data_IF_464975248787
#
_entry.id   IF_464975248787
#
_cell.length_a   1.000
_cell.length_b   1.000
_cell.length_c   1.000
_cell.angle_alpha   90.00
_cell.angle_beta   90.00
_cell.angle_gamma   90.00
#
_symmetry.space_group_name_H-M   'P 1'
#
loop_
_entity.id
_entity.type
_entity.pdbx_description
1 polymer ?
#
# COMPACT_ATOMS: atom_id res chain seq x y z
N UNK A 1 21.67 -35.24 23.18
CA UNK A 1 20.85 -35.35 21.97
C UNK A 1 19.94 -34.92 22.24
N UNK A 2 19.13 -35.79 22.97
CA UNK A 2 17.49 -36.04 22.60
C UNK A 2 17.05 -34.82 23.04
N UNK A 3 17.37 -35.00 24.24
CA UNK A 3 16.79 -33.21 24.73
C UNK A 3 16.46 -32.34 23.83
N UNK A 4 17.62 -31.80 23.07
CA UNK A 4 17.33 -30.85 21.77
C UNK A 4 17.09 -30.96 20.80
N UNK A 5 16.27 -32.39 20.60
CA UNK A 5 15.79 -32.63 19.49
C UNK A 5 14.58 -32.97 19.66
N UNK A 6 13.94 -32.96 21.21
CA UNK A 6 12.26 -32.48 21.42
C UNK A 6 12.03 -31.22 21.70
N UNK A 7 13.13 -30.78 22.13
CA UNK A 7 12.89 -29.27 22.09
C UNK A 7 12.67 -28.21 20.70
N UNK A 8 13.27 -28.99 19.99
CA UNK A 8 13.60 -28.30 18.18
C UNK A 8 11.80 -29.35 17.92
N UNK A 9 11.71 -29.89 18.20
CA UNK A 9 10.11 -30.77 17.66
C UNK A 9 9.17 -29.79 18.63
N UNK A 10 9.10 -29.28 19.99
CA UNK A 10 8.12 -28.63 20.42
C UNK A 10 8.03 -27.44 19.83
N UNK A 11 8.76 -26.95 19.32
CA UNK A 11 9.62 -25.37 18.89
C UNK A 11 8.79 -25.68 17.55
N UNK A 12 8.36 -26.72 16.57
CA UNK A 12 8.02 -26.84 15.35
C UNK A 12 6.65 -26.93 15.96
N UNK A 13 6.11 -27.47 16.40
CA UNK A 13 5.10 -27.94 17.22
C UNK A 13 3.90 -26.60 17.42
N UNK A 14 5.01 -25.85 18.19
CA UNK A 14 3.98 -24.60 18.93
C UNK A 14 3.72 -23.57 17.32
N UNK A 15 4.82 -23.79 16.42
CA UNK A 15 4.94 -23.05 15.18
C UNK A 15 3.43 -23.31 14.58
N UNK A 16 3.59 -24.90 14.71
CA UNK A 16 2.63 -25.63 13.51
C UNK A 16 1.13 -24.89 13.85
N UNK A 17 0.97 -25.15 15.13
CA UNK A 17 -0.25 -24.92 16.25
C UNK A 17 -0.57 -22.93 15.95
N UNK A 18 0.43 -22.40 16.16
CA UNK A 18 0.20 -20.87 16.55
C UNK A 18 -0.23 -20.51 14.64
N UNK A 19 -0.09 -21.19 13.50
CA UNK A 19 -0.65 -20.77 12.22
C UNK A 19 -2.27 -21.25 12.21
N UNK A 20 -2.33 -21.99 12.73
CA UNK A 20 -3.46 -22.58 12.76
C UNK A 20 -4.42 -21.97 13.00
N UNK A 21 -4.36 -20.57 14.06
CA UNK A 21 -5.18 -19.85 14.38
C UNK A 21 -6.08 -19.15 13.18
N UNK A 22 -5.16 -18.97 12.07
CA UNK A 22 -5.77 -18.38 10.77
C UNK A 22 -6.85 -18.82 10.10
N UNK A 23 -6.18 -20.58 10.05
CA UNK A 23 -6.79 -21.67 9.05
C UNK A 23 -8.24 -22.15 9.67
N UNK A 24 -8.13 -22.07 11.28
CA UNK A 24 -9.19 -22.06 12.24
C UNK A 24 -10.55 -21.06 12.17
N UNK A 25 -9.98 -19.74 11.97
CA UNK A 25 -10.87 -18.59 11.55
C UNK A 25 -11.41 -18.77 10.16
N UNK A 26 -10.85 -19.41 9.30
CA UNK A 26 -11.60 -19.74 8.20
C UNK A 26 -12.73 -20.87 8.16
N UNK A 27 -12.64 -21.80 9.00
CA UNK A 27 -13.16 -22.99 9.34
C UNK A 27 -14.44 -22.84 9.85
N UNK A 28 -14.34 -21.74 10.97
CA UNK A 28 -15.72 -21.32 11.95
C UNK A 28 -16.24 -19.78 11.72
N UNK A 29 -17.09 -19.88 10.76
CA UNK A 29 -18.18 -18.34 10.20
C UNK A 29 -18.20 -17.39 8.95
N UNK A 30 -19.57 -17.55 8.68
CA UNK A 30 -20.28 -16.34 8.48
C UNK A 30 -18.90 -15.81 7.36
N UNK A 31 -19.95 -15.03 6.23
CA UNK A 31 -19.59 -13.95 5.44
C UNK A 31 -19.13 -12.66 6.32
N UNK A 32 -17.56 -12.44 6.10
CA UNK A 32 -16.84 -10.70 7.28
C UNK A 32 -17.72 -9.69 6.07
N UNK A 33 -18.49 -8.87 6.34
CA UNK A 33 -18.35 -7.46 5.51
C UNK A 33 -17.07 -6.86 5.39
N UNK A 34 -16.89 -6.15 4.35
CA UNK A 34 -15.74 -5.66 4.03
C UNK A 34 -16.01 -4.55 5.08
N UNK A 35 -14.32 -3.66 5.30
CA UNK A 35 -14.22 -3.00 5.95
C UNK A 35 -13.66 -1.47 4.91
N UNK A 36 -14.62 -0.30 4.86
CA UNK A 36 -14.03 0.67 3.85
C UNK A 36 -13.08 1.68 4.96
N UNK A 37 -12.92 1.54 6.12
CA UNK A 37 -11.52 2.06 7.01
C UNK A 37 -10.46 1.39 6.58
N UNK A 38 -10.13 0.41 5.82
CA UNK A 38 -8.99 -0.58 5.31
C UNK A 38 -9.28 -0.06 4.44
N UNK A 39 -7.82 0.34 3.83
CA UNK A 39 -7.37 0.85 2.78
C UNK A 39 -6.10 -0.16 2.38
N UNK A 40 -5.52 -0.25 0.77
CA UNK A 40 -4.31 -0.97 0.57
C UNK A 40 -3.78 -0.59 -0.66
N UNK A 41 -2.61 -0.38 -0.84
CA UNK A 41 -1.49 0.05 -1.65
C UNK A 41 -2.02 -0.91 -3.13
N UNK A 42 -1.97 -0.05 -4.15
CA UNK A 42 -2.17 -0.99 -5.47
C UNK A 42 -1.86 -0.17 -6.61
N UNK A 43 -0.98 -1.32 -7.07
CA UNK A 43 0.39 -0.60 -8.40
C UNK A 43 -0.71 -1.77 -9.92
N UNK A 44 -1.62 -0.61 -10.98
CA UNK A 44 -1.49 -1.34 -11.99
C UNK A 44 -0.35 -1.26 -13.15
N UNK A 45 0.55 -0.89 -12.58
CA UNK A 45 2.09 -0.68 -13.56
C UNK A 45 2.46 -2.05 -14.59
N UNK A 46 1.94 -3.28 -14.20
CA UNK A 46 2.76 -4.05 -14.97
C UNK A 46 2.45 -4.65 -16.25
N UNK A 47 3.14 -4.65 -17.00
CA UNK A 47 3.32 -5.18 -18.59
C UNK A 47 4.01 -6.46 -18.98
N UNK A 48 3.02 -7.53 -20.20
CA UNK A 48 3.75 -8.81 -20.32
C UNK A 48 3.50 -8.61 -22.15
N UNK A 49 4.26 -9.53 -22.16
CA UNK A 49 4.28 -9.37 -24.67
C UNK A 49 3.24 -10.14 -24.76
N UNK A 50 2.63 -10.83 -24.08
CA UNK A 50 0.88 -11.25 -24.56
C UNK A 50 0.21 -10.23 -25.01
N UNK A 51 0.26 -9.38 -23.76
CA UNK A 51 -1.34 -8.21 -23.69
C UNK A 51 -0.55 -6.84 -23.88
N UNK A 52 0.44 -6.37 -23.73
CA UNK A 52 0.99 -5.08 -23.50
C UNK A 52 2.19 -5.25 -25.13
N UNK A 53 2.57 -6.38 -25.77
CA UNK A 53 3.85 -6.46 -26.84
C UNK A 53 5.04 -6.39 -25.98
N UNK A 54 5.10 -5.56 -24.81
CA UNK A 54 6.32 -5.50 -24.27
C UNK A 54 6.70 -6.05 -22.22
N UNK A 55 7.94 -6.19 -21.87
CA UNK A 55 7.53 -6.16 -20.70
C UNK A 55 7.73 -4.65 -19.92
N UNK A 56 6.99 -4.76 -19.51
CA UNK A 56 7.42 -3.85 -18.43
C UNK A 56 7.10 -3.64 -16.49
N UNK A 57 8.09 -3.43 -15.78
CA UNK A 57 7.96 -3.46 -14.47
C UNK A 57 8.83 -4.52 -13.95
N UNK A 58 8.20 -6.46 -14.70
CA UNK A 58 8.98 -7.38 -14.62
C UNK A 58 10.35 -7.01 -15.06
N UNK A 59 10.43 -6.82 -16.05
CA UNK A 59 11.98 -6.74 -16.28
C UNK A 59 12.19 -4.63 -16.07
N UNK A 60 12.30 -5.03 -14.42
CA UNK A 60 13.14 -3.22 -14.19
C UNK A 60 14.30 -3.61 -14.01
N UNK A 61 15.07 -2.50 -14.24
CA UNK A 61 16.02 -1.93 -14.37
C UNK A 61 17.04 -2.25 -12.52
N UNK A 62 18.25 -2.97 -12.42
CA UNK A 62 18.98 -2.95 -11.17
C UNK A 62 19.29 -1.07 -10.84
N UNK A 63 18.88 -0.66 -9.74
CA UNK A 63 18.66 0.66 -9.19
C UNK A 63 20.43 0.75 -9.10
N UNK A 64 21.15 2.30 -9.77
CA UNK A 64 22.08 2.49 -9.60
C UNK A 64 22.36 3.00 -7.90
N UNK A 65 23.59 2.35 -7.22
CA UNK A 65 23.54 3.16 -5.71
C UNK A 65 24.06 5.04 -5.72
N UNK A 66 23.32 5.51 -4.94
CA UNK A 66 23.45 6.47 -4.93
C UNK A 66 24.60 7.19 -3.39
N UNK A 67 24.75 6.14 -3.38
CA UNK A 67 25.77 6.23 -1.78
C UNK A 67 27.20 6.33 -2.21
N UNK A 68 27.86 7.64 -2.16
CA UNK A 68 29.27 8.03 -2.95
C UNK A 68 30.14 6.92 -1.96
N UNK A 69 29.92 6.74 -0.57
CA UNK A 69 30.62 6.22 0.25
C UNK A 69 30.89 5.06 0.18
N UNK A 70 30.11 3.48 -0.77
CA UNK A 70 29.95 2.71 -1.00
C UNK A 70 30.66 2.25 -2.12
N UNK A 71 31.70 1.57 -1.39
CA UNK A 71 32.85 1.00 -2.79
C UNK A 71 32.35 -0.47 -3.33
N UNK A 72 31.15 -1.16 -2.66
CA UNK A 72 30.84 -2.16 -2.90
C UNK A 72 30.22 -2.14 -4.27
N UNK A 73 30.28 -3.49 -5.30
CA UNK A 73 29.71 -3.81 -6.59
C UNK A 73 28.88 -4.89 -6.64
N UNK A 74 27.62 -3.95 -7.19
CA UNK A 74 26.73 -4.37 -7.23
C UNK A 74 25.80 -5.19 -9.31
N UNK A 75 24.99 -5.61 -8.89
CA UNK A 75 24.56 -5.90 -10.16
C UNK A 75 24.01 -4.96 -11.32
N UNK A 76 23.93 -5.02 -12.19
CA UNK A 76 23.68 -3.58 -12.74
C UNK A 76 22.59 -4.41 -14.42
N UNK A 77 22.26 -3.86 -15.16
CA UNK A 77 21.39 -4.15 -15.96
C UNK A 77 19.79 -4.54 -15.90
N UNK A 78 19.51 -5.22 -17.09
CA UNK A 78 17.62 -5.31 -16.38
C UNK A 78 17.37 -6.84 -16.51
N UNK A 79 16.49 -6.98 -16.12
CA UNK A 79 15.99 -8.41 -15.42
C UNK A 79 15.21 -8.78 -16.52
N UNK A 80 15.50 -10.06 -16.70
CA UNK A 80 14.97 -10.83 -17.82
C UNK A 80 13.18 -11.82 -18.14
N UNK A 81 12.73 -11.48 -17.58
CA UNK A 81 11.33 -12.28 -17.83
C UNK A 81 10.68 -13.69 -18.54
N UNK A 82 10.11 -14.33 -18.33
CA UNK A 82 9.73 -14.69 -17.04
C UNK A 82 10.28 -15.12 -16.14
N UNK A 83 11.58 -15.57 -16.09
CA UNK A 83 12.60 -16.52 -15.56
C UNK A 83 12.93 -15.19 -13.89
N UNK A 84 13.79 -14.64 -14.69
CA UNK A 84 14.42 -13.35 -13.77
C UNK A 84 13.40 -11.80 -14.18
N UNK A 85 12.29 -11.79 -12.99
CA UNK A 85 11.92 -10.52 -12.55
C UNK A 85 12.56 -9.81 -11.30
N UNK A 86 12.24 -8.44 -11.72
CA UNK A 86 12.70 -7.50 -10.76
C UNK A 86 11.55 -7.75 -9.10
N UNK A 87 11.94 -8.93 -9.17
CA UNK A 87 10.89 -9.17 -7.17
C UNK A 87 11.84 -10.45 -6.50
N UNK A 88 11.53 -10.31 -5.08
CA UNK A 88 12.71 -11.44 -4.70
C UNK A 88 11.44 -12.70 -4.12
N UNK A 89 10.21 -12.03 -4.49
CA UNK A 89 9.35 -13.37 -4.62
C UNK A 89 8.12 -13.73 -6.01
N UNK A 90 7.68 -14.44 -6.69
CA UNK A 90 7.03 -14.99 -7.48
C UNK A 90 5.54 -14.84 -7.25
N UNK A 91 4.35 -14.08 -8.44
CA UNK A 91 3.34 -14.26 -8.04
C UNK A 91 3.26 -15.44 -8.87
N UNK A 92 2.13 -15.95 -7.88
CA UNK A 92 0.74 -16.93 -8.41
C UNK A 92 0.52 -16.60 -9.75
N UNK A 93 0.22 -15.54 -10.20
CA UNK A 93 -0.36 -15.10 -11.28
C UNK A 93 0.39 -15.12 -12.52
N UNK A 94 1.82 -15.68 -12.11
CA UNK A 94 2.87 -15.26 -12.69
C UNK A 94 3.36 -14.14 -13.50
N UNK A 95 3.89 -13.73 -14.30
CA UNK A 95 4.58 -12.34 -15.01
C UNK A 95 3.25 -11.48 -15.68
N UNK A 96 2.10 -11.20 -15.06
CA UNK A 96 0.80 -10.90 -15.31
C UNK A 96 0.79 -9.19 -15.99
N UNK A 97 -0.12 -8.78 -16.70
CA UNK A 97 -0.49 -7.72 -17.30
C UNK A 97 -1.34 -7.22 -16.44
N UNK A 98 -1.42 -5.62 -15.84
CA UNK A 98 -2.23 -5.10 -15.34
C UNK A 98 -3.55 -4.56 -15.69
N UNK A 99 -3.44 -5.13 -17.32
CA UNK A 99 -4.48 -4.47 -18.27
C UNK A 99 -5.36 -5.80 -18.30
N UNK A 100 -4.75 -6.63 -17.76
CA UNK A 100 -5.81 -8.17 -18.21
C UNK A 100 -7.19 -8.17 -17.27
N UNK A 101 -8.24 -8.43 -18.11
CA UNK A 101 -9.20 -8.09 -16.98
C UNK A 101 -9.01 -9.51 -16.05
N UNK A 102 -8.96 -10.78 -16.50
CA UNK A 102 -8.85 -11.53 -15.53
C UNK A 102 -7.90 -11.54 -14.36
N UNK A 103 -7.39 -10.57 -14.64
CA UNK A 103 -6.57 -10.65 -13.34
C UNK A 103 -6.79 -9.31 -12.44
N UNK A 104 -7.47 -8.28 -13.05
CA UNK A 104 -7.96 -7.24 -12.73
C UNK A 104 -8.88 -8.11 -11.72
N UNK A 105 -10.06 -8.91 -12.00
CA UNK A 105 -11.52 -9.00 -11.50
C UNK A 105 -10.30 -10.25 -10.55
N UNK A 106 -9.39 -11.24 -10.19
CA UNK A 106 -8.95 -12.30 -9.53
C UNK A 106 -8.24 -11.34 -8.28
N UNK A 107 -8.06 -10.31 -8.94
CA UNK A 107 -6.81 -9.75 -7.86
C UNK A 107 -8.27 -8.50 -6.83
N UNK A 108 -9.22 -7.86 -7.79
CA UNK A 108 -10.49 -7.57 -6.57
C UNK A 108 -11.05 -8.48 -5.47
N UNK A 109 -11.30 -9.94 -6.39
CA UNK A 109 -11.29 -11.02 -5.29
C UNK A 109 -10.49 -11.46 -4.39
N UNK A 110 -9.56 -10.72 -4.36
CA UNK A 110 -8.54 -11.44 -3.68
C UNK A 110 -8.78 -10.16 -2.04
N UNK A 111 -8.71 -9.09 -2.86
CA UNK A 111 -8.92 -7.88 -1.73
C UNK A 111 -10.31 -8.02 -0.96
N UNK A 112 -11.52 -8.36 -1.63
CA UNK A 112 -12.54 -8.45 -1.32
C UNK A 112 -12.76 -9.46 -0.34
N UNK A 113 -12.19 -10.80 -0.49
CA UNK A 113 -12.35 -12.10 0.16
C UNK A 113 -11.70 -11.80 1.53
N UNK A 114 -10.21 -11.24 1.37
CA UNK A 114 -9.59 -10.52 2.82
C UNK A 114 -10.51 -9.61 3.73
N UNK A 115 -11.56 -8.95 3.15
CA UNK A 115 -12.32 -7.87 3.90
C UNK A 115 -11.79 -6.14 3.73
N UNK A 116 -10.86 -6.04 3.07
CA UNK A 116 -10.70 -4.81 2.53
C UNK A 116 -11.35 -3.97 1.15
N UNK A 117 -11.87 -2.61 1.88
CA UNK A 117 -12.76 -2.29 1.34
C UNK A 117 -12.42 -0.91 0.26
N UNK A 118 -11.02 -0.33 0.51
CA UNK A 118 -10.48 0.40 -0.24
C UNK A 118 -8.91 0.28 -0.92
N UNK A 119 -8.96 0.35 -2.28
CA UNK A 119 -7.87 0.51 -2.95
C UNK A 119 -7.08 1.86 -3.62
N UNK A 120 -5.92 1.81 -2.95
CA UNK A 120 -5.46 3.47 -2.71
C UNK A 120 -4.43 2.82 -4.20
N UNK A 121 -4.54 3.33 -5.19
CA UNK A 121 -3.86 3.00 -6.34
C UNK A 121 -3.13 4.19 -7.07
N UNK A 122 -1.98 3.68 -6.74
CA UNK A 122 -0.78 4.58 -7.65
C UNK A 122 -1.11 5.08 -9.38
N UNK A 123 -0.97 6.38 -8.92
CA UNK A 123 -1.65 7.35 -9.94
C UNK A 123 -0.41 8.32 -10.51
N UNK A 124 -0.68 8.23 -11.50
CA UNK A 124 0.42 9.67 -12.51
C UNK A 124 -0.63 9.93 -13.52
N UNK A 125 -0.90 11.44 -13.56
CA UNK A 125 -1.25 12.26 -14.68
C UNK A 125 -0.69 11.77 -15.86
N UNK A 126 -1.66 11.71 -17.16
CA UNK A 126 -0.98 11.46 -18.23
C UNK A 126 0.06 12.02 -18.95
N UNK A 127 1.01 11.44 -19.24
CA UNK A 127 2.29 11.98 -19.72
C UNK A 127 3.08 12.20 -18.93
N UNK A 128 2.91 12.40 -17.44
CA UNK A 128 3.93 13.02 -16.34
C UNK A 128 4.48 11.54 -15.62
N UNK A 129 4.55 10.20 -16.13
CA UNK A 129 5.25 9.11 -15.22
C UNK A 129 6.84 9.37 -15.06
N UNK A 130 7.12 8.58 -14.25
CA UNK A 130 8.78 8.95 -14.15
C UNK A 130 8.99 7.92 -14.95
N UNK A 131 10.55 8.60 -15.76
CA UNK A 131 10.94 7.15 -16.70
C UNK A 131 9.89 6.99 -17.66
N UNK A 132 10.46 6.04 -18.17
CA UNK A 132 9.68 5.00 -19.03
C UNK A 132 8.53 4.40 -19.05
N UNK A 133 8.05 4.31 -17.59
CA UNK A 133 6.87 3.80 -17.32
C UNK A 133 5.74 4.81 -17.76
N UNK A 134 4.76 3.71 -18.35
CA UNK A 134 3.43 4.30 -18.82
C UNK A 134 2.18 4.56 -17.09
N UNK A 135 1.93 5.73 -17.34
CA UNK A 135 0.67 6.18 -16.35
C UNK A 135 -0.39 5.51 -16.27
N UNK A 136 -0.67 4.61 -14.83
CA UNK A 136 -2.00 4.00 -15.31
C UNK A 136 -3.14 4.39 -14.88
N UNK A 137 -3.18 5.74 -15.30
CA UNK A 137 -4.47 6.92 -15.75
C UNK A 137 -5.17 5.89 -16.72
N UNK A 138 -5.14 5.24 -17.96
CA UNK A 138 -5.96 4.60 -18.85
C UNK A 138 -6.68 3.55 -18.05
N UNK A 139 -5.94 2.87 -17.21
CA UNK A 139 -6.58 1.61 -16.84
C UNK A 139 -7.39 1.65 -15.56
N UNK A 140 -7.31 2.93 -15.26
CA UNK A 140 -8.11 3.64 -13.93
C UNK A 140 -9.57 3.08 -13.77
N UNK A 141 -10.38 3.21 -14.94
CA UNK A 141 -11.89 3.28 -15.70
C UNK A 141 -12.20 1.59 -15.25
N UNK A 142 -11.24 0.86 -15.68
CA UNK A 142 -11.19 -0.41 -15.88
C UNK A 142 -11.13 -0.85 -14.50
N UNK A 143 -10.63 -0.76 -13.18
CA UNK A 143 -10.03 -0.52 -11.94
C UNK A 143 -11.83 -0.11 -10.87
N UNK A 144 -12.08 1.01 -11.94
CA UNK A 144 -13.35 1.35 -10.96
C UNK A 144 -14.66 0.33 -11.31
N UNK A 145 -14.64 -0.17 -12.57
CA UNK A 145 -15.51 -1.10 -13.17
C UNK A 145 -15.89 -2.23 -12.49
N UNK A 146 -14.35 -2.99 -12.00
CA UNK A 146 -14.44 -4.15 -11.76
C UNK A 146 -14.19 -3.72 -9.95
N UNK A 147 -13.80 -2.94 -9.18
CA UNK A 147 -14.09 -2.77 -7.97
C UNK A 147 -15.43 -2.61 -7.76
N UNK A 148 -16.48 -2.13 -8.36
CA UNK A 148 -18.21 -2.03 -8.60
C UNK A 148 -18.28 -3.69 -8.03
N UNK A 149 -18.59 -4.30 -9.06
CA UNK A 149 -18.47 -5.87 -9.09
C UNK A 149 -17.98 -6.67 -7.53
N UNK A 150 -16.98 -5.96 -7.14
CA UNK A 150 -16.87 -6.87 -5.75
C UNK A 150 -17.06 -5.67 -4.64
N UNK A 151 -17.80 -4.75 -4.69
CA UNK A 151 -18.38 -4.18 -3.26
C UNK A 151 -16.93 -3.43 -3.46
N UNK A 152 -15.72 -3.11 -3.82
CA UNK A 152 -14.85 -2.38 -3.44
C UNK A 152 -14.94 -0.99 -3.68
N UNK A 153 -13.88 0.28 -3.13
CA UNK A 153 -13.77 1.54 -3.53
C UNK A 153 -12.37 1.81 -3.74
N UNK A 154 -12.47 2.96 -4.97
CA UNK A 154 -11.05 3.42 -5.22
C UNK A 154 -10.20 4.37 -4.66
N UNK A 155 -9.30 5.20 -4.16
CA UNK A 155 -8.55 6.18 -3.90
C UNK A 155 -7.24 6.91 -4.87
N UNK A 156 -6.83 7.75 -5.77
CA UNK A 156 -5.82 7.91 -6.10
C UNK A 156 -4.97 8.22 -5.24
N UNK A 157 -3.61 7.46 -5.47
CA UNK A 157 -2.28 7.62 -4.85
C UNK A 157 -1.78 8.09 -5.64
N UNK A 158 -1.17 9.84 -5.72
CA UNK A 158 -0.96 10.72 -6.22
C UNK A 158 1.01 10.87 -6.05
N UNK A 159 1.46 10.08 -7.40
CA UNK A 159 2.63 10.01 -7.13
C UNK A 159 3.70 11.36 -7.51
N UNK A 160 5.10 11.26 -6.97
CA UNK A 160 5.99 12.61 -7.70
C UNK A 160 6.24 12.50 -8.54
N UNK A 161 5.33 13.06 -9.53
CA UNK A 161 5.76 13.06 -11.30
C UNK A 161 6.79 14.55 -11.51
N UNK A 162 7.16 14.85 -12.85
CA UNK A 162 8.31 15.93 -12.85
C UNK A 162 7.38 16.95 -12.40
N UNK A 163 8.49 18.37 -12.00
CA UNK A 163 8.20 19.48 -11.42
C UNK A 163 6.50 19.49 -10.73
N UNK A 164 6.36 18.75 -10.21
CA UNK A 164 4.50 18.51 -9.33
C UNK A 164 4.82 19.31 -8.52
N UNK A 165 3.64 20.64 -8.67
CA UNK A 165 3.51 21.52 -7.85
C UNK A 165 1.89 22.09 -7.69
N UNK A 166 1.72 22.59 -6.66
CA UNK A 166 0.17 23.06 -6.30
C UNK A 166 -0.47 23.69 -7.45
N UNK A 167 -0.12 24.04 -8.79
CA UNK A 167 -0.79 24.65 -9.83
C UNK A 167 -1.00 23.19 -10.82
N UNK A 168 -0.29 22.81 -11.01
CA UNK A 168 -0.16 21.70 -12.19
C UNK A 168 -0.86 20.37 -10.74
N UNK A 169 -1.12 20.71 -9.72
CA UNK A 169 -1.65 19.37 -8.82
C UNK A 169 -3.24 19.53 -9.40
N UNK A 170 -3.64 21.05 -8.80
CA UNK A 170 -5.02 21.66 -8.93
C UNK A 170 -5.35 21.66 -10.54
N UNK A 171 -4.80 21.50 -11.84
CA UNK A 171 -4.82 21.04 -12.83
C UNK A 171 -5.21 19.24 -13.08
N UNK A 172 -4.38 18.51 -12.39
CA UNK A 172 -4.85 16.92 -12.64
C UNK A 172 -5.68 16.69 -11.68
N UNK A 173 -6.14 17.12 -10.18
CA UNK A 173 -7.41 16.91 -9.45
C UNK A 173 -8.69 17.33 -10.43
N UNK A 174 -8.64 18.60 -10.86
CA UNK A 174 -9.73 18.93 -11.93
C UNK A 174 -9.89 17.95 -13.26
N UNK A 175 -8.62 17.27 -13.78
CA UNK A 175 -8.83 16.58 -14.58
C UNK A 175 -9.42 14.91 -14.63
N UNK A 176 -8.53 14.38 -13.11
CA UNK A 176 -8.97 13.63 -12.61
C UNK A 176 -10.52 13.65 -11.74
N UNK A 177 -10.98 14.25 -11.60
CA UNK A 177 -12.80 14.87 -11.47
C UNK A 177 -13.77 14.77 -12.11
N UNK A 178 -13.09 15.24 -12.99
CA UNK A 178 -13.89 15.15 -14.61
C UNK A 178 -14.24 14.29 -15.33
N UNK A 179 -12.75 13.64 -15.12
CA UNK A 179 -13.05 11.84 -15.86
C UNK A 179 -13.72 10.98 -15.03
N UNK A 180 -13.19 10.77 -13.79
CA UNK A 180 -13.60 9.53 -13.03
C UNK A 180 -14.99 9.66 -11.69
N UNK A 181 -14.92 11.11 -11.61
CA UNK A 181 -15.81 12.23 -10.31
C UNK A 181 -16.90 11.44 -10.31
N UNK A 182 -17.51 10.85 -10.95
CA UNK A 182 -19.35 10.32 -10.97
C UNK A 182 -19.32 9.10 -10.87
N UNK A 183 -18.38 8.35 -10.65
CA UNK A 183 -18.12 6.59 -10.84
C UNK A 183 -18.38 6.17 -8.94
N UNK A 184 -19.62 5.53 -8.75
CA UNK A 184 -19.64 4.84 -7.40
C UNK A 184 -18.46 4.19 -6.89
N UNK A 185 -18.00 3.77 -7.51
CA UNK A 185 -16.64 3.29 -6.81
C UNK A 185 -15.50 3.72 -6.40
N UNK A 186 -15.61 5.36 -6.60
CA UNK A 186 -14.71 6.56 -6.00
C UNK A 186 -14.75 6.61 -4.31
N UNK A 187 -13.99 6.32 -3.60
CA UNK A 187 -13.95 6.41 -2.51
C UNK A 187 -13.57 7.56 -1.87
N UNK A 188 -15.05 8.39 -1.20
CA UNK A 188 -15.05 9.50 -0.50
C UNK A 188 -15.39 9.32 0.85
N UNK A 189 -15.05 10.68 1.74
CA UNK A 189 -15.13 10.47 3.10
C UNK A 189 -16.57 11.81 3.31
N UNK A 190 -17.36 11.69 4.10
CA UNK A 190 -18.31 12.63 4.41
C UNK A 190 -17.37 13.55 5.42
N UNK A 191 -17.88 14.51 5.05
CA UNK A 191 -16.86 15.94 5.69
C UNK A 191 -18.54 17.27 5.90
N UNK A 192 -19.01 17.61 6.87
CA UNK A 192 -20.28 17.76 6.75
C UNK A 192 -21.12 17.33 6.20
N UNK A 193 -21.94 18.26 5.09
CA UNK A 193 -23.03 17.59 4.32
C UNK A 193 -22.36 17.52 2.73
N UNK A 194 -20.87 17.62 2.79
CA UNK A 194 -20.23 16.50 1.04
C UNK A 194 -19.74 15.68 1.26
N UNK A 195 -19.53 14.63 0.22
CA UNK A 195 -19.10 13.43 0.22
C UNK A 195 -17.97 13.87 -0.58
N UNK A 196 -16.43 14.14 -0.14
CA UNK A 196 -15.40 14.53 -0.77
C UNK A 196 -14.37 13.61 -1.22
N UNK A 197 -13.56 13.37 -2.56
CA UNK A 197 -13.35 11.97 -2.53
C UNK A 197 -11.74 12.16 -1.90
N UNK A 198 -11.28 10.97 -1.74
CA UNK A 198 -9.98 11.43 -0.85
C UNK A 198 -8.53 10.82 -1.62
N UNK A 199 -7.61 11.75 -1.61
CA UNK A 199 -6.26 11.59 -2.22
C UNK A 199 -5.17 11.57 -1.27
N UNK A 200 -4.37 10.85 -1.69
CA UNK A 200 -2.95 10.57 -1.07
C UNK A 200 -1.94 11.16 -1.78
N UNK A 201 -1.10 11.72 -1.26
CA UNK A 201 -0.54 12.65 -2.10
C UNK A 201 1.17 12.19 -1.73
N UNK A 202 1.82 11.48 -2.40
CA UNK A 202 3.35 10.97 -1.66
C UNK A 202 4.38 11.71 -1.74
N UNK A 203 5.02 11.25 -1.01
CA UNK A 203 6.29 12.53 -1.18
C UNK A 203 5.71 13.81 -0.79
N UNK A 204 4.61 14.53 -0.16
CA UNK A 204 4.14 15.51 -0.17
C UNK A 204 4.92 16.34 0.51
N UNK A 205 5.98 16.41 1.21
CA UNK A 205 7.24 17.12 1.72
C UNK A 205 8.20 17.17 1.03
N UNK A 206 8.24 17.02 -0.62
CA UNK A 206 9.14 17.94 -1.17
C UNK A 206 8.51 18.76 -1.60
N UNK A 207 7.40 19.37 -1.50
CA UNK A 207 6.78 20.61 -1.29
C UNK A 207 6.74 21.50 -0.52
N UNK A 208 7.22 22.99 -0.58
CA UNK A 208 6.79 23.54 1.33
C UNK A 208 5.40 23.59 1.39
N UNK A 209 5.26 23.89 2.97
CA UNK A 209 3.66 24.16 3.58
C UNK A 209 3.51 25.08 3.07
N UNK A 210 3.89 26.29 3.27
CA UNK A 210 3.03 27.42 2.16
C UNK A 210 2.84 27.37 1.12
N UNK A 211 3.56 26.17 -0.02
CA UNK A 211 3.32 26.38 -1.27
C UNK A 211 1.76 25.20 -1.66
N UNK A 212 1.97 24.47 -0.08
CA UNK A 212 0.43 23.68 -0.21
C UNK A 212 -0.85 24.41 0.35
N UNK A 213 -0.33 25.44 1.45
CA UNK A 213 -1.67 26.26 2.38
C UNK A 213 -2.22 27.07 1.28
N UNK A 214 -1.76 27.46 -0.03
CA UNK A 214 -2.43 27.91 -1.45
C UNK A 214 -3.32 27.58 -2.28
N UNK A 215 -3.26 26.17 -1.72
CA UNK A 215 -4.28 25.42 -2.71
C UNK A 215 -4.97 24.27 -1.74
N UNK A 216 -4.42 24.39 -0.57
CA UNK A 216 -6.05 23.61 0.54
C UNK A 216 -5.91 24.21 1.74
N UNK A 217 -5.42 25.33 1.52
CA UNK A 217 -6.10 27.13 2.76
C UNK A 217 -7.51 27.50 2.26
N UNK A 218 -8.05 27.62 2.70
CA UNK A 218 -9.60 28.48 2.30
C UNK A 218 -9.13 29.61 1.58
N UNK A 219 -7.89 30.52 2.30
CA UNK A 219 -8.10 31.60 1.89
C UNK A 219 -6.60 31.58 0.93
N UNK A 220 -6.36 30.48 0.15
CA UNK A 220 -4.85 30.08 -0.68
C UNK A 220 -5.70 31.10 -2.07
N UNK A 221 -4.21 31.47 -2.71
CA UNK A 221 -5.04 32.35 -4.14
C UNK A 221 -5.15 31.12 -4.82
N UNK A 222 -5.21 29.95 -4.49
CA UNK A 222 -6.28 28.93 -5.59
C UNK A 222 -6.15 27.99 -4.56
N UNK A 223 -6.98 28.59 -4.05
CA UNK A 223 -7.46 27.43 -2.86
C UNK A 223 -8.52 26.59 -3.46
N UNK A 224 -8.15 25.21 -3.28
CA UNK A 224 -9.74 24.40 -3.99
C UNK A 224 -10.73 23.48 -3.15
N UNK A 225 -10.64 24.58 -1.76
CA UNK A 225 -11.88 24.59 -0.71
C UNK A 225 -13.22 25.06 -0.78
N UNK A 226 -13.85 24.60 -1.01
CA UNK A 226 -14.97 24.86 -0.88
C UNK A 226 -15.30 25.09 -2.24
N UNK A 227 -15.48 24.42 -3.49
CA UNK A 227 -15.01 24.50 -4.74
C UNK A 227 -15.57 23.24 -5.16
N UNK A 228 -16.20 23.04 -6.42
CA UNK A 228 -16.63 21.68 -6.85
C UNK A 228 -15.59 20.19 -6.90
N UNK A 229 -14.06 20.95 -6.84
CA UNK A 229 -12.99 20.11 -7.36
C UNK A 229 -12.74 19.70 -5.60
N UNK A 230 -13.12 19.98 -4.80
CA UNK A 230 -12.22 20.10 -3.09
C UNK A 230 -12.55 18.24 -2.98
N UNK A 231 -11.49 18.09 -1.65
CA UNK A 231 -11.31 16.65 -1.76
C UNK A 231 -10.48 16.88 -0.26
N UNK A 232 -10.51 15.50 0.34
CA UNK A 232 -9.99 15.21 1.05
C UNK A 232 -8.47 14.58 0.88
N UNK A 233 -7.46 15.45 1.38
CA UNK A 233 -6.27 15.52 1.01
C UNK A 233 -5.24 15.05 2.03
N UNK A 234 -4.67 13.48 2.07
CA UNK A 234 -3.49 13.09 3.03
C UNK A 234 -2.11 12.63 2.80
N UNK A 235 -1.12 13.85 3.46
CA UNK A 235 -0.35 14.17 3.24
C UNK A 235 0.64 12.75 3.72
N UNK A 236 2.13 12.43 3.28
CA UNK A 236 2.97 11.25 3.63
C UNK A 236 3.63 12.15 5.15
N UNK A 237 3.59 11.58 6.02
CA UNK A 237 4.38 11.91 7.26
C UNK A 237 5.93 10.63 7.51
N UNK A 238 7.18 11.60 6.81
CA UNK A 238 8.40 10.77 7.10
C UNK A 238 9.10 10.68 8.40
N UNK A 239 9.21 12.46 8.54
CA UNK A 239 10.25 12.80 9.29
C UNK A 239 9.58 13.27 10.86
N UNK A 240 9.74 13.49 11.85
CA UNK A 240 9.14 13.82 13.09
C UNK A 240 8.80 15.75 12.65
N UNK A 241 9.57 16.43 11.99
CA UNK A 241 9.15 17.92 12.12
C UNK A 241 7.80 18.03 10.52
N UNK A 242 7.67 16.97 10.11
CA UNK A 242 6.57 16.75 9.05
C UNK A 242 5.22 16.96 10.03
N UNK A 243 5.35 16.50 11.13
CA UNK A 243 4.12 16.39 12.26
C UNK A 243 3.24 18.40 12.17
N UNK A 244 4.06 18.84 11.79
CA UNK A 244 4.12 20.55 12.17
C UNK A 244 3.56 21.14 10.80
N UNK A 245 4.55 20.32 9.90
CA UNK A 245 4.50 20.96 8.08
C UNK A 245 2.80 20.28 7.72
N UNK A 246 2.20 19.58 7.92
CA UNK A 246 1.28 18.95 7.12
C UNK A 246 -0.41 19.83 8.02
N UNK A 247 -0.35 20.03 9.60
CA UNK A 247 -1.08 21.20 9.58
C UNK A 247 -0.93 22.51 9.13
N UNK A 248 0.43 23.12 8.72
CA UNK A 248 0.25 24.68 8.09
C UNK A 248 0.04 24.21 6.40
N UNK A 249 0.25 23.22 5.82
CA UNK A 249 0.19 23.03 4.58
C UNK A 249 -1.30 22.77 4.72
N UNK A 250 -2.34 22.60 5.18
CA UNK A 250 -3.90 22.25 5.71
C UNK A 250 -4.29 21.23 5.11
N UNK A 251 -3.43 20.05 4.87
CA UNK A 251 -3.82 18.53 4.64
C UNK A 251 -4.80 18.48 5.62
N UNK A 252 -5.72 17.31 5.27
CA UNK A 252 -6.90 16.66 6.01
C UNK A 252 -6.65 15.80 7.10
N UNK A 253 -5.29 15.28 6.82
CA UNK A 253 -4.70 14.05 7.50
C UNK A 253 -3.54 13.56 6.78
N UNK A 254 -2.94 12.58 7.15
CA UNK A 254 -1.55 12.14 7.09
C UNK A 254 -1.82 10.55 6.71
N UNK A 255 -0.47 9.91 6.16
CA UNK A 255 -0.37 8.55 6.09
C UNK A 255 1.36 8.46 6.68
N UNK A 256 1.40 6.49 6.35
CA UNK A 256 3.03 6.58 6.82
C UNK A 256 3.88 5.67 5.88
N UNK A 257 3.43 5.39 4.77
CA UNK A 257 3.65 4.53 3.67
C UNK A 257 4.47 3.45 3.59
N UNK A 258 5.84 3.24 4.65
CA UNK A 258 6.54 2.74 4.23
C UNK A 258 6.37 1.07 5.25
N UNK A 259 6.61 -0.09 4.67
CA UNK A 259 6.27 -1.17 5.14
C UNK A 259 7.60 -1.98 6.34
N UNK A 260 8.39 -0.92 6.20
CA UNK A 260 9.71 -0.90 7.30
C UNK A 260 9.34 -0.57 8.61
N UNK A 261 9.86 -1.04 9.47
CA UNK A 261 9.42 -0.47 10.85
C UNK A 261 10.56 -0.35 11.07
N UNK A 262 10.77 1.40 11.73
CA UNK A 262 12.18 1.62 11.93
C UNK A 262 12.94 2.66 10.43
N UNK A 263 12.32 2.99 9.56
CA UNK A 263 12.69 3.35 7.98
C UNK A 263 12.67 4.62 8.28
N UNK A 264 11.15 5.33 8.85
CA UNK A 264 11.12 6.55 9.09
C UNK A 264 10.49 6.79 10.51
N UNK A 265 10.32 8.00 11.20
CA UNK A 265 9.45 8.54 11.83
C UNK A 265 8.49 8.26 12.05
N UNK A 266 7.54 8.26 10.63
CA UNK A 266 6.28 8.05 10.52
C UNK A 266 5.91 6.34 10.72
N UNK A 267 7.40 5.73 9.51
CA UNK A 267 6.80 4.39 9.86
C UNK A 267 6.90 3.39 10.92
N UNK A 268 7.81 3.94 12.42
CA UNK A 268 8.16 3.42 13.33
C UNK A 268 7.03 3.28 14.18
N UNK A 269 6.59 2.06 14.74
CA UNK A 269 5.25 1.37 15.27
C UNK A 269 5.49 2.79 16.69
N UNK A 270 6.13 2.36 17.65
CA UNK A 270 6.17 3.04 18.90
C UNK A 270 5.96 4.65 19.04
N UNK A 271 5.87 5.46 17.70
CA UNK A 271 5.25 6.21 17.49
C UNK A 271 3.81 6.61 17.30
N UNK A 272 3.21 5.47 16.85
CA UNK A 272 1.95 5.69 16.26
C UNK A 272 0.87 6.23 17.25
N UNK A 273 1.08 5.81 18.79
CA UNK A 273 -0.33 6.21 19.82
C UNK A 273 0.30 8.26 19.98
N UNK A 274 1.18 8.44 19.85
CA UNK A 274 1.66 9.86 19.75
C UNK A 274 0.72 10.49 18.52
N UNK A 275 1.41 9.68 17.62
CA UNK A 275 0.58 10.20 15.87
C UNK A 275 -0.81 10.64 15.76
N UNK A 276 -1.71 9.27 16.42
CA UNK A 276 -3.09 9.13 16.79
C UNK A 276 -3.31 10.40 17.48
N UNK A 277 -2.83 10.36 19.36
CA UNK A 277 -3.20 11.57 19.90
C UNK A 277 -3.07 12.98 18.93
N UNK A 278 -1.87 13.48 18.05
CA UNK A 278 -1.72 14.46 17.47
C UNK A 278 -2.99 14.69 16.68
N UNK A 279 -3.41 13.26 15.77
CA UNK A 279 -4.50 13.45 14.71
C UNK A 279 -5.50 13.97 15.37
N UNK A 280 -5.98 13.47 16.44
CA UNK A 280 -7.36 13.57 17.25
C UNK A 280 -7.07 14.85 17.52
N UNK A 281 -6.05 15.51 18.33
CA UNK A 281 -5.74 16.69 18.95
C UNK A 281 -6.06 18.43 17.99
N UNK A 282 -5.60 17.88 16.41
CA UNK A 282 -5.99 18.92 15.43
C UNK A 282 -6.57 18.32 14.57
N UNK A 283 -8.00 17.25 15.01
CA UNK A 283 -8.85 17.12 13.77
C UNK A 283 -8.38 16.57 12.10
N UNK A 284 -7.06 15.66 12.41
CA UNK A 284 -6.62 15.08 11.34
C UNK A 284 -7.26 13.56 11.28
N UNK A 285 -6.99 13.40 9.96
CA UNK A 285 -7.39 11.94 9.51
C UNK A 285 -5.79 11.06 9.92
N UNK A 286 -5.36 10.14 10.83
CA UNK A 286 -4.59 9.70 10.50
C UNK A 286 -4.64 8.22 9.82
N UNK A 287 -3.83 7.48 9.08
CA UNK A 287 -3.52 6.58 8.35
C UNK A 287 -2.83 5.51 8.67
N UNK A 288 -1.84 4.81 9.46
CA UNK A 288 -1.12 3.97 9.80
C UNK A 288 -0.87 3.34 8.62
N UNK A 289 0.19 2.97 8.01
CA UNK A 289 0.53 2.27 7.15
C UNK A 289 1.54 0.93 7.58
N UNK A 290 0.87 -0.57 7.63
CA UNK A 290 1.46 -1.46 8.01
C UNK A 290 1.72 -2.68 6.72
N UNK A 291 2.73 -3.35 6.91
CA UNK A 291 3.02 -4.27 5.49
C UNK A 291 3.76 -5.96 6.08
N UNK A 292 3.56 -6.90 5.37
CA UNK A 292 3.79 -8.42 5.94
C UNK A 292 5.51 -8.56 6.11
N UNK A 293 6.66 -7.61 5.65
CA UNK A 293 7.71 -6.95 5.73
C UNK A 293 8.41 -6.32 4.75
N UNK A 294 9.67 -6.50 4.09
CA UNK A 294 10.07 -5.46 3.24
C UNK A 294 11.65 -6.49 2.38
N UNK A 295 11.89 -6.39 1.23
CA UNK A 295 12.80 -6.85 0.89
C UNK A 295 12.81 -6.54 -0.68
N UNK A 296 13.73 -5.51 -1.02
CA UNK A 296 13.97 -4.82 -2.43
C UNK A 296 15.22 -4.87 -3.04
N UNK A 297 15.48 -5.81 -2.60
CA UNK A 297 17.42 -6.49 -3.09
C UNK A 297 17.68 -6.60 -4.84
N UNK A 298 16.56 -6.84 -5.15
CA UNK A 298 16.49 -7.67 -6.14
C UNK A 298 16.30 -6.43 -7.72
N UNK A 299 16.10 -4.80 -7.26
CA UNK A 299 16.10 -3.50 -7.90
C UNK A 299 16.85 -2.60 -7.39
N UNK A 300 17.16 -3.10 -5.95
CA UNK A 300 18.04 -1.98 -4.84
C UNK A 300 18.94 -2.76 -4.17
N UNK A 301 19.93 -3.61 -4.77
CA UNK A 301 21.13 -4.60 -4.05
C UNK A 301 21.73 -3.92 -2.99
N UNK A 302 22.11 -2.45 -3.10
CA UNK A 302 22.57 -1.99 -1.79
C UNK A 302 21.92 -1.37 -0.52
N UNK A 303 20.43 -1.95 -0.76
CA UNK A 303 19.45 -1.86 0.30
C UNK A 303 19.24 -3.06 1.18
N UNK A 304 19.78 -3.91 1.50
CA UNK A 304 19.46 -4.75 2.47
C UNK A 304 19.46 -4.55 3.63
N UNK A 305 19.95 -3.71 4.21
CA UNK A 305 20.00 -2.63 5.63
C UNK A 305 18.60 -2.41 5.91
N UNK A 306 17.44 -2.40 4.85
CA UNK A 306 16.23 -2.34 5.21
C UNK A 306 15.33 -3.24 5.20
N UNK A 307 15.80 -4.50 4.85
CA UNK A 307 14.79 -5.63 4.68
C UNK A 307 14.27 -6.13 5.98
N UNK A 308 12.64 -5.86 5.97
CA UNK A 308 12.25 -6.95 6.79
C UNK A 308 11.60 -8.01 6.75
N UNK A 309 12.09 -9.27 7.51
CA UNK A 309 11.55 -11.10 7.22
C UNK A 309 10.17 -10.94 7.98
N UNK A 310 9.78 -11.72 7.49
CA UNK A 310 8.06 -12.09 7.31
C UNK A 310 8.01 -12.58 8.30
N UNK A 311 8.86 -13.39 8.31
CA UNK A 311 8.83 -14.48 9.59
C UNK A 311 7.58 -15.06 10.01
N UNK A 312 7.41 -15.44 9.09
CA UNK A 312 5.90 -16.60 8.99
C UNK A 312 4.82 -15.84 9.42
N UNK A 313 4.43 -14.24 8.97
CA UNK A 313 3.31 -13.44 9.51
C UNK A 313 3.65 -12.66 10.30
N UNK A 314 4.26 -12.99 11.61
CA UNK A 314 4.85 -12.35 12.86
C UNK A 314 5.43 -11.28 12.56
N UNK A 315 6.06 -10.28 11.27
CA UNK A 315 6.10 -8.91 11.84
C UNK A 315 4.88 -8.41 11.28
N UNK A 316 4.22 -8.59 10.46
CA UNK A 316 2.42 -8.39 9.84
C UNK A 316 1.92 -8.39 11.17
N UNK A 317 1.94 -9.01 12.25
CA UNK A 317 0.92 -9.28 12.97
C UNK A 317 0.86 -8.19 14.40
N UNK A 318 2.66 -8.22 14.77
CA UNK A 318 3.51 -6.99 15.41
C UNK A 318 2.77 -5.59 14.73
N UNK A 319 2.61 -5.70 13.40
CA UNK A 319 2.12 -4.30 13.10
C UNK A 319 0.47 -3.96 13.20
N UNK A 320 -0.27 -4.73 12.86
CA UNK A 320 -1.73 -4.64 13.14
C UNK A 320 -1.96 -4.36 14.24
N UNK A 321 -0.99 -5.41 15.52
CA UNK A 321 -1.24 -4.71 16.92
C UNK A 321 -0.99 -3.51 17.53
N UNK A 322 0.27 -2.96 17.04
CA UNK A 322 0.43 -1.91 16.83
C UNK A 322 -0.67 -0.59 16.74
N UNK A 323 -1.43 -0.74 15.23
CA UNK A 323 -2.19 -0.25 14.45
C UNK A 323 -3.43 -0.03 15.48
N UNK A 324 -3.68 -1.52 16.07
CA UNK A 324 -5.05 -1.19 16.82
C UNK A 324 -4.60 -0.66 18.05
N UNK A 325 -4.05 -1.00 18.63
CA UNK A 325 -3.44 -0.62 20.22
C UNK A 325 -3.22 1.20 19.60
N UNK A 326 -3.36 1.74 19.11
CA UNK A 326 -3.10 2.78 18.88
C UNK A 326 -4.42 4.08 18.59
N UNK A 327 -5.37 3.00 18.63
CA UNK A 327 -6.06 3.56 18.72
C UNK A 327 -6.92 4.04 17.30
N UNK A 328 -6.26 3.58 16.02
CA UNK A 328 -6.93 4.45 14.74
C UNK A 328 -7.95 3.84 14.40
N UNK A 329 -8.37 5.10 13.25
CA UNK A 329 -10.43 4.81 12.14
C UNK A 329 -9.51 4.49 11.47
N UNK A 330 -8.56 4.59 10.64
CA UNK A 330 -8.06 3.69 9.48
C UNK A 330 -7.28 3.42 9.01
N UNK A 331 -6.73 2.36 8.46
CA UNK A 331 -5.32 1.54 8.43
C UNK A 331 -4.99 1.15 6.86
N UNK A 332 -3.71 1.34 6.37
CA UNK A 332 -3.64 1.21 4.80
C UNK A 332 -2.60 0.10 5.20
N UNK A 333 -2.52 -0.55 4.08
CA UNK A 333 -2.05 -1.67 3.82
C UNK A 333 -0.80 -1.63 3.10
N UNK A 334 0.31 -1.33 3.40
CA UNK A 334 1.69 -1.84 2.14
C UNK A 334 2.10 -3.29 1.83
N UNK A 335 1.78 -3.81 0.97
CA UNK A 335 1.07 -3.20 0.22
C UNK A 335 -0.02 -4.29 -0.57
N UNK A 336 -1.05 -4.33 -1.71
CA UNK A 336 -1.19 -5.22 -2.46
C UNK A 336 -0.26 -6.18 -3.24
N UNK A 337 0.07 -5.45 -3.96
CA UNK A 337 1.41 -6.16 -5.21
C UNK A 337 2.37 -5.11 -5.16
N UNK A 338 3.09 -4.77 -4.94
CA UNK A 338 4.41 -3.73 -4.63
C UNK A 338 5.85 -5.06 -4.70
N UNK A 339 5.82 -5.32 -5.65
CA UNK A 339 6.24 -6.74 -6.22
C UNK A 339 8.09 -6.21 -5.58
N UNK A 340 8.37 -5.53 -6.22
CA UNK A 340 9.70 -4.48 -6.42
C UNK A 340 10.15 -4.68 -5.17
N UNK A 341 9.06 -4.11 -4.15
CA UNK A 341 9.79 -4.09 -2.79
C UNK A 341 9.35 -5.73 -1.88
N UNK A 342 8.94 -6.40 -2.02
CA UNK A 342 8.67 -7.41 -1.29
C UNK A 342 7.59 -7.20 -0.28
N UNK A 343 6.81 -6.10 -0.10
CA UNK A 343 5.92 -5.58 0.54
C UNK A 343 4.14 -6.40 0.11
N UNK A 344 3.80 -7.29 -0.82
CA UNK A 344 3.25 -7.70 -1.66
C UNK A 344 2.28 -8.70 -0.16
N UNK A 345 0.98 -8.89 -0.13
CA UNK A 345 0.08 -9.66 0.44
C UNK A 345 -0.75 -10.39 -0.68
N UNK A 346 -0.36 -10.42 -2.28
CA UNK A 346 -0.61 -10.76 -3.58
C UNK A 346 0.37 -12.19 -3.06
N UNK A 347 -0.87 -13.45 -3.67
CA UNK A 347 -0.31 -14.83 -3.43
C UNK A 347 1.00 -14.96 -4.28
N UNK A 348 1.83 -15.39 -3.35
CA UNK A 348 3.13 -15.54 -4.22
C UNK A 348 3.20 -17.25 -3.81
N UNK A 349 4.22 -17.93 -5.14
CA UNK A 349 4.90 -19.17 -5.23
C UNK A 349 5.80 -19.42 -5.15
N UNK A 350 6.12 -21.17 -4.55
CA UNK A 350 7.57 -21.35 -4.58
C UNK A 350 8.40 -21.73 -6.41
N UNK A 351 9.18 -20.91 -6.21
CA UNK A 351 9.87 -20.33 -7.53
C UNK A 351 11.24 -20.34 -7.32
N UNK A 352 12.02 -21.35 -8.38
CA UNK A 352 13.37 -21.11 -8.42
C UNK A 352 14.01 -21.78 -9.71
N UNK A 353 14.91 -20.92 -10.41
CA UNK A 353 15.99 -20.66 -11.39
C UNK A 353 17.39 -21.14 -11.36
N UNK A 354 18.11 -21.58 -12.21
CA UNK A 354 19.37 -22.10 -12.46
C UNK A 354 20.53 -21.02 -11.40
N UNK A 355 19.89 -19.48 -11.44
CA UNK A 355 20.52 -18.93 -10.84
C UNK A 355 20.22 -17.77 -9.48
N UNK A 356 18.85 -18.32 -9.05
CA UNK A 356 17.95 -17.29 -8.21
C UNK A 356 16.81 -18.29 -7.76
N UNK A 357 16.64 -18.20 -6.33
CA UNK A 357 16.01 -19.07 -5.46
C UNK A 357 14.99 -18.05 -5.09
N UNK A 358 13.61 -17.72 -5.42
CA UNK A 358 12.57 -16.53 -4.94
C UNK A 358 12.61 -16.89 -3.35
N UNK A 359 11.91 -16.05 -2.51
CA UNK A 359 11.18 -15.88 -2.07
C UNK A 359 10.11 -16.70 -1.60
N UNK A 360 9.14 -16.99 -0.61
CA UNK A 360 7.68 -17.47 -0.78
C UNK A 360 7.27 -17.58 0.31
N UNK A 361 5.47 -17.87 0.89
CA UNK A 361 4.98 -18.31 1.85
C UNK A 361 5.27 -20.01 1.95
N UNK A 362 5.33 -20.57 1.76
CA UNK A 362 5.88 -21.78 2.41
C UNK A 362 6.29 -21.74 4.41
N UNK A 363 6.38 -22.83 5.16
CA UNK A 363 4.64 -23.95 4.58
C UNK A 363 3.26 -23.35 4.43
N UNK A 364 3.04 -21.94 4.76
CA UNK A 364 1.48 -21.69 4.76
C UNK A 364 0.52 -21.34 3.93
N UNK A 365 1.57 -21.52 2.97
CA UNK A 365 0.68 -21.78 1.33
C UNK A 365 0.35 -20.10 0.83
N UNK A 366 0.57 -20.23 -0.57
CA UNK A 366 0.49 -19.14 -1.35
C UNK A 366 -0.58 -18.00 -1.20
N UNK A 367 -1.78 -18.64 -0.39
CA UNK A 367 -2.81 -17.37 -0.20
C UNK A 367 -3.11 -16.72 1.45
N UNK A 368 -1.70 -16.82 2.51
CA UNK A 368 -1.39 -16.71 3.36
C UNK A 368 -1.62 -15.71 4.10
N UNK A 369 -0.90 -14.26 3.35
CA UNK A 369 -1.19 -13.05 4.10
C UNK A 369 -2.37 -12.78 3.44
N UNK A 370 -3.37 -12.88 2.72
CA UNK A 370 -4.82 -12.55 2.78
C UNK A 370 -5.63 -12.79 3.82
N UNK A 371 -5.07 -14.22 4.06
CA UNK A 371 -5.87 -15.14 5.36
C UNK A 371 -5.69 -14.38 6.44
N UNK A 372 -4.55 -13.75 6.62
CA UNK A 372 -3.72 -12.60 7.97
C UNK A 372 -4.46 -11.66 8.33
N UNK A 373 -4.52 -10.87 7.22
CA UNK A 373 -5.12 -9.85 6.43
C UNK A 373 -6.74 -9.94 7.28
N UNK A 374 -7.38 -10.80 6.47
CA UNK A 374 -8.79 -10.85 6.88
C UNK A 374 -8.83 -11.45 8.22
N UNK A 375 -8.38 -12.10 9.06
CA UNK A 375 -8.03 -11.98 10.60
C UNK A 375 -7.95 -10.66 11.13
N UNK A 376 -6.90 -9.95 11.18
CA UNK A 376 -6.64 -8.83 11.65
C UNK A 376 -7.63 -7.51 11.50
N UNK A 377 -8.48 -7.88 9.82
CA UNK A 377 -9.53 -6.66 9.71
C UNK A 377 -10.73 -7.27 10.70
N UNK A 378 -10.85 -8.54 10.77
CA UNK A 378 -12.35 -8.51 11.70
C UNK A 378 -11.25 -8.07 13.28
N UNK A 379 -10.28 -8.26 13.59
CA UNK A 379 -9.94 -8.20 14.79
C UNK A 379 -10.22 -6.35 15.08
N UNK A 380 -9.66 -5.58 14.20
CA UNK A 380 -10.05 -4.19 14.00
C UNK A 380 -11.12 -3.58 14.14
N UNK A 381 -12.12 -4.52 13.29
CA UNK A 381 -13.36 -3.78 13.36
C UNK A 381 -13.81 -4.22 14.33
N UNK A 382 -14.27 -5.42 14.90
CA UNK A 382 -14.75 -5.84 16.69
C UNK A 382 -14.48 -4.81 17.62
N UNK A 383 -13.06 -4.54 18.00
CA UNK A 383 -12.72 -3.75 18.88
C UNK A 383 -13.17 -2.05 18.91
N UNK A 384 -14.11 -1.74 17.71
CA UNK A 384 -14.68 -0.72 18.17
C UNK A 384 -16.03 -1.01 18.63
N UNK A 385 -16.73 -0.60 19.78
CA UNK A 385 -17.49 -0.60 20.13
C UNK A 385 -18.77 0.08 19.44
N UNK A 386 -19.72 -0.71 19.00
CA UNK A 386 -20.82 0.40 18.43
C UNK A 386 -20.89 1.22 18.78
N UNK A 387 -20.71 2.53 17.77
CA UNK A 387 -21.03 3.67 18.17
C UNK A 387 -22.72 3.52 18.00
N UNK A 388 -23.55 3.85 19.33
CA UNK A 388 -25.09 4.08 18.97
C UNK A 388 -25.41 4.89 17.70
N UNK A 389 -26.24 4.52 16.85
CA UNK A 389 -27.19 5.63 15.65
C UNK A 389 -27.65 5.62 16.56
N UNK A 390 -27.61 7.29 16.72
CA UNK A 390 -28.68 8.32 17.38
C UNK A 390 -29.68 9.03 15.99
#
# INVERSE_FOLDING_TARGET
MLKNKIKELNRIRMKYNENRHYENFETNQTIFPINYNVHIFYYAWYENLRIDGKWEHWNHEYIKNWRKNDERIYPRGRHVPPDDIGSNYYPKLGCYSSKDVYVINEHMKQISNAGIGVLVVSWYPPGMSDGSYRSPDEIFSSLLDSAEKYKLKLAPHIEPYENRNPYNLLENIKYFKNKYGNHPSLYKIKRGEKNLIVYYIYDSYRIPAISWRELLGPNGNISIRETSYDGIFLGLLVDSNHKYEIKKAKFDGFYTYFASNGFSYGSTWKNWKTLSHLASSQNLIFVPSIGPGYVDTRVRPWNAMNTRDRRHGKYYEVGWRAAISAGVDYVSITSFNEWHEGTQIEPAIRKNTINYTYLDYEPEGSDFYLKVTKYWIHSFTNKRRPIPIL
#
